data_IF_232498748280
#
_entry.id   IF_232498748280
#
_cell.length_a   1.000
_cell.length_b   1.000
_cell.length_c   1.000
_cell.angle_alpha   90.00
_cell.angle_beta   90.00
_cell.angle_gamma   90.00
#
_symmetry.space_group_name_H-M   'P 1'
#
loop_
_entity.id
_entity.type
_entity.pdbx_description
1 polymer ?
#
# COMPACT_ATOMS: atom_id res chain seq x y z
N UNK A 1 14.14 -11.97 1.14
CA UNK A 1 13.84 -13.27 0.73
C UNK A 1 14.28 -13.77 -0.09
N UNK A 2 15.28 -13.11 -0.84
CA UNK A 2 16.06 -13.29 -2.40
C UNK A 2 17.36 -13.46 -2.19
N UNK A 3 17.86 -14.46 -2.17
CA UNK A 3 19.54 -14.23 -1.63
C UNK A 3 20.20 -14.26 -3.01
N UNK A 4 20.31 -12.38 -3.34
CA UNK A 4 21.44 -11.88 -4.28
C UNK A 4 22.41 -11.50 -4.01
N UNK A 5 22.63 -11.24 -2.68
CA UNK A 5 23.89 -11.00 -2.07
C UNK A 5 24.79 -12.28 -2.05
N UNK A 6 25.88 -11.99 -1.93
CA UNK A 6 26.58 -13.63 -0.96
C UNK A 6 28.46 -12.70 -0.70
N UNK A 7 28.66 -13.42 0.16
CA UNK A 7 30.35 -13.10 0.45
C UNK A 7 31.15 -14.10 -0.71
N UNK A 8 32.07 -12.91 -1.92
CA UNK A 8 32.68 -13.66 -2.98
C UNK A 8 34.07 -14.06 -2.37
N UNK A 9 34.48 -14.96 -2.57
CA UNK A 9 36.16 -14.98 -2.73
C UNK A 9 36.32 -15.36 -0.61
N UNK A 10 37.54 -15.89 -0.50
CA UNK A 10 37.98 -16.01 1.21
C UNK A 10 39.14 -15.25 1.39
N UNK A 11 39.21 -14.95 3.00
CA UNK A 11 39.83 -14.97 3.65
C UNK A 11 40.23 -13.06 3.37
N UNK A 12 41.56 -12.12 3.17
CA UNK A 12 41.76 -11.13 2.59
C UNK A 12 40.91 -10.76 1.39
N UNK A 13 40.70 -11.25 0.64
CA UNK A 13 40.26 -11.18 -0.79
C UNK A 13 38.21 -11.15 -0.68
N UNK A 14 37.55 -11.69 0.03
CA UNK A 14 36.09 -11.86 0.42
C UNK A 14 35.64 -10.31 0.22
N UNK A 15 34.81 -10.21 -0.72
CA UNK A 15 34.32 -9.29 -1.37
C UNK A 15 32.84 -9.38 -0.71
N UNK A 16 31.65 -8.43 -1.40
CA UNK A 16 30.49 -8.36 -1.18
C UNK A 16 30.12 -8.43 -2.87
N UNK A 17 29.14 -9.53 -2.96
CA UNK A 17 28.86 -9.18 -4.53
C UNK A 17 27.57 -10.19 -4.67
N UNK A 18 27.18 -10.20 -6.00
CA UNK A 18 25.86 -10.70 -6.31
C UNK A 18 26.39 -12.33 -7.26
N UNK A 19 25.50 -13.36 -7.52
CA UNK A 19 25.75 -14.23 -8.61
C UNK A 19 26.22 -13.79 -10.17
N UNK A 20 26.93 -14.63 -10.73
CA UNK A 20 27.60 -13.93 -12.37
C UNK A 20 26.30 -14.41 -12.84
N UNK A 21 25.96 -12.37 -13.65
CA UNK A 21 24.22 -12.83 -14.35
C UNK A 21 23.59 -12.86 -13.63
N UNK A 22 23.30 -12.81 -12.44
CA UNK A 22 22.14 -12.60 -11.52
C UNK A 22 21.75 -11.16 -11.33
N UNK A 23 20.87 -9.93 -11.89
CA UNK A 23 20.76 -8.73 -11.38
C UNK A 23 20.32 -8.89 -9.72
N UNK A 24 20.42 -7.51 -9.49
CA UNK A 24 20.39 -7.12 -7.83
C UNK A 24 18.59 -7.01 -8.00
N UNK A 25 17.70 -7.67 -8.11
CA UNK A 25 16.40 -7.01 -7.85
C UNK A 25 15.64 -8.01 -7.30
N UNK A 26 15.16 -7.11 -5.89
CA UNK A 26 14.27 -7.45 -4.77
C UNK A 26 13.49 -6.45 -4.60
N UNK A 27 12.07 -6.35 -4.33
CA UNK A 27 11.19 -5.77 -3.82
C UNK A 27 11.70 -4.59 -2.75
N UNK A 28 12.63 -5.53 -2.15
CA UNK A 28 13.37 -4.66 -0.48
C UNK A 28 14.80 -4.62 -0.90
N UNK A 29 15.63 -4.19 -2.06
CA UNK A 29 16.59 -4.19 -2.38
C UNK A 29 17.43 -2.94 -1.32
N UNK A 30 16.68 -1.51 -1.56
CA UNK A 30 17.05 -0.66 -0.63
C UNK A 30 17.55 -0.33 0.53
N UNK A 31 16.67 -1.66 1.19
CA UNK A 31 17.00 -1.23 3.05
C UNK A 31 18.45 -1.86 2.92
N UNK A 32 19.11 -2.49 2.10
CA UNK A 32 20.88 -2.51 2.06
C UNK A 32 21.29 -0.95 2.32
N UNK A 33 21.00 -0.04 1.26
CA UNK A 33 21.70 1.02 1.28
C UNK A 33 21.47 1.39 3.32
N UNK A 34 20.33 1.25 3.62
CA UNK A 34 20.59 2.42 5.18
C UNK A 34 20.83 1.26 5.91
N UNK A 35 20.96 -0.21 6.03
CA UNK A 35 21.84 -0.98 6.39
C UNK A 35 23.24 -0.85 6.38
N UNK A 36 23.71 -0.83 5.77
CA UNK A 36 25.21 -0.56 4.87
C UNK A 36 25.78 0.81 5.77
N UNK A 37 26.58 0.22 7.14
CA UNK A 37 27.26 1.70 7.74
C UNK A 37 28.49 2.51 7.27
N UNK A 38 29.01 1.83 6.26
CA UNK A 38 30.33 2.29 5.64
C UNK A 38 29.82 3.32 4.63
N UNK A 39 29.21 2.49 3.67
CA UNK A 39 28.73 3.69 2.49
C UNK A 39 29.34 2.97 1.31
N UNK A 40 29.60 1.25 1.33
CA UNK A 40 29.75 0.46 0.11
C UNK A 40 28.23 0.39 -0.62
N UNK A 41 27.29 0.19 0.28
CA UNK A 41 25.76 0.20 -0.97
C UNK A 41 25.44 1.14 -0.13
N UNK A 42 25.56 2.12 -1.47
CA UNK A 42 24.73 3.50 -1.24
C UNK A 42 23.45 3.55 -2.80
N UNK A 43 22.71 4.83 -1.94
CA UNK A 43 21.75 4.95 -3.15
C UNK A 43 22.55 5.73 -4.53
N UNK A 44 22.51 5.36 -5.36
CA UNK A 44 22.88 5.55 -6.61
C UNK A 44 22.58 7.65 -7.37
N UNK A 45 21.29 7.31 -7.27
CA UNK A 45 19.83 8.62 -7.06
C UNK A 45 20.24 9.88 -5.74
N UNK A 46 20.72 9.28 -4.38
CA UNK A 46 21.58 10.36 -3.75
C UNK A 46 22.94 10.47 -3.83
N UNK A 47 23.88 9.49 -4.25
CA UNK A 47 25.39 9.89 -4.57
C UNK A 47 25.31 10.81 -5.07
N UNK A 48 26.40 11.78 -4.82
CA UNK A 48 27.10 13.22 -4.55
C UNK A 48 26.00 14.27 -4.88
N UNK A 49 25.02 14.16 -3.73
CA UNK A 49 23.69 15.18 -3.89
C UNK A 49 23.99 16.49 -2.41
N UNK A 50 24.27 15.02 -1.36
CA UNK A 50 24.38 16.37 -0.26
C UNK A 50 25.55 15.41 0.61
N UNK A 51 25.93 15.87 1.81
CA UNK A 51 26.29 15.22 2.77
C UNK A 51 24.85 15.35 3.65
N UNK A 52 25.05 14.14 4.72
CA UNK A 52 23.93 13.63 5.36
C UNK A 52 23.29 14.49 6.56
N UNK A 53 24.58 15.45 6.77
CA UNK A 53 24.43 16.36 8.25
C UNK A 53 23.84 17.95 7.24
N UNK A 54 24.06 17.83 6.31
CA UNK A 54 22.89 19.11 5.40
C UNK A 54 21.97 19.10 5.34
N UNK A 55 20.94 17.99 5.52
CA UNK A 55 19.67 17.91 5.49
C UNK A 55 19.06 17.97 6.39
N UNK A 56 17.57 18.69 6.05
CA UNK A 56 16.75 18.45 7.37
C UNK A 56 15.97 17.04 7.25
N UNK A 57 15.61 16.38 8.39
CA UNK A 57 14.92 15.23 8.32
C UNK A 57 13.54 15.35 8.79
N UNK A 58 12.68 14.66 8.47
CA UNK A 58 11.29 14.80 8.70
C UNK A 58 10.84 13.33 8.90
N UNK A 59 9.69 13.47 9.89
CA UNK A 59 9.04 11.95 10.08
C UNK A 59 7.98 11.97 8.86
N UNK A 60 7.40 11.40 8.56
CA UNK A 60 6.24 11.11 7.58
C UNK A 60 5.79 9.39 7.13
N UNK A 61 4.35 9.51 6.41
CA UNK A 61 4.08 8.12 6.34
C UNK A 61 4.21 7.80 4.92
N UNK A 62 4.63 6.69 3.91
CA UNK A 62 4.62 6.32 2.65
C UNK A 62 3.32 6.30 1.98
N UNK A 63 2.90 6.81 0.87
CA UNK A 63 1.57 7.58 0.47
C UNK A 63 1.35 6.46 -0.47
N UNK A 64 2.17 5.38 -0.93
CA UNK A 64 2.04 4.27 -1.90
C UNK A 64 0.79 3.32 -1.91
N UNK A 65 0.86 3.02 -1.02
CA UNK A 65 -0.06 1.68 -0.58
C UNK A 65 -0.55 1.80 0.79
N UNK A 66 -1.88 0.63 1.20
CA UNK A 66 -2.69 1.01 2.29
C UNK A 66 -1.51 0.43 3.63
N UNK A 67 -0.55 -0.24 3.18
CA UNK A 67 0.71 -0.38 4.12
C UNK A 67 0.86 0.58 4.97
N UNK A 68 1.16 1.45 5.05
CA UNK A 68 1.14 3.09 5.44
C UNK A 68 2.64 2.89 6.30
N UNK A 69 3.71 2.56 5.82
CA UNK A 69 4.83 2.31 6.58
C UNK A 69 4.88 4.00 6.59
N UNK A 70 5.79 3.71 7.87
CA UNK A 70 6.66 5.23 8.55
C UNK A 70 7.91 5.31 7.72
N UNK A 71 8.29 6.29 7.65
CA UNK A 71 9.11 6.74 6.99
C UNK A 71 10.08 7.74 7.64
N UNK A 72 11.08 8.36 6.99
CA UNK A 72 11.81 9.84 7.76
C UNK A 72 12.66 9.84 5.90
N UNK A 73 11.79 11.27 5.60
CA UNK A 73 12.54 11.92 4.62
C UNK A 73 13.03 13.08 4.37
N UNK A 74 14.39 12.90 4.31
CA UNK A 74 15.53 13.92 4.28
C UNK A 74 15.31 14.83 3.37
N UNK A 75 15.16 16.30 3.11
CA UNK A 75 15.05 17.02 2.12
C UNK A 75 15.82 18.05 2.42
N UNK A 76 16.56 18.89 1.17
CA UNK A 76 16.90 20.58 1.30
C UNK A 76 16.42 21.19 0.22
N UNK A 77 16.79 22.67 0.24
CA UNK A 77 15.96 23.54 -0.39
C UNK A 77 14.67 23.08 -1.25
N UNK A 78 13.60 22.34 0.06
CA UNK A 78 12.05 22.69 -0.73
C UNK A 78 12.29 21.10 -1.73
N UNK A 79 13.83 20.43 -2.04
CA UNK A 79 13.38 18.89 -2.62
C UNK A 79 13.14 18.06 -1.68
N UNK A 80 12.95 16.66 -1.74
CA UNK A 80 13.07 15.90 -1.47
C UNK A 80 14.67 15.03 -1.70
N UNK A 81 15.41 14.74 -0.92
CA UNK A 81 16.43 14.07 -1.51
C UNK A 81 16.91 12.33 -1.72
N UNK A 82 16.30 12.41 -0.53
CA UNK A 82 15.97 10.32 -0.24
C UNK A 82 14.56 10.28 1.10
N UNK A 83 14.61 9.07 0.87
CA UNK A 83 13.43 8.37 1.63
C UNK A 83 13.83 7.71 2.67
N UNK A 84 13.97 7.00 3.76
CA UNK A 84 14.94 5.89 4.62
C UNK A 84 13.47 5.44 5.75
N UNK A 85 13.40 4.38 5.83
CA UNK A 85 12.46 3.70 6.82
C UNK A 85 12.86 4.47 8.20
N UNK A 86 12.04 4.56 9.07
CA UNK A 86 11.77 5.07 10.72
C UNK A 86 11.67 3.86 11.04
N UNK A 87 11.91 3.64 12.19
CA UNK A 87 11.69 2.54 13.31
C UNK A 87 10.20 2.93 13.55
N UNK A 88 8.95 1.98 13.25
CA UNK A 88 7.91 1.67 13.79
C UNK A 88 7.14 0.25 14.51
N UNK A 89 8.20 -0.09 15.58
CA UNK A 89 7.63 -1.62 15.35
C UNK A 89 6.01 -2.64 15.63
N UNK A 90 5.08 -1.14 15.53
CA UNK A 90 3.80 -1.53 15.61
C UNK A 90 2.99 -1.60 13.49
N UNK A 91 3.80 -1.11 12.85
CA UNK A 91 3.61 -0.68 11.52
C UNK A 91 4.94 -1.57 10.88
N UNK A 92 5.80 -0.86 10.43
CA UNK A 92 7.10 -1.70 9.52
C UNK A 92 8.50 -1.70 10.00
N UNK A 93 8.10 -1.55 11.21
CA UNK A 93 9.73 -1.95 12.23
C UNK A 93 10.58 -1.33 11.46
N UNK A 94 11.61 -1.30 10.86
CA UNK A 94 12.66 -0.68 9.91
C UNK A 94 12.37 -0.78 8.98
N UNK A 95 11.87 -1.36 7.62
CA UNK A 95 11.58 -2.00 6.88
C UNK A 95 11.12 -1.20 5.49
N UNK A 96 11.21 -0.66 4.36
CA UNK A 96 9.79 -0.09 3.51
C UNK A 96 10.24 -0.79 2.38
N UNK A 97 9.43 -0.96 1.40
CA UNK A 97 9.35 -1.78 -0.20
C UNK A 97 10.46 -0.56 -1.13
N UNK A 98 10.59 -1.06 -2.23
CA UNK A 98 11.56 0.03 -2.93
C UNK A 98 10.67 1.10 -3.72
N UNK A 99 9.31 0.89 -3.48
CA UNK A 99 8.16 1.73 -4.00
C UNK A 99 8.70 2.70 -3.30
N UNK A 100 8.16 2.74 -2.10
CA UNK A 100 8.18 3.79 -0.81
C UNK A 100 9.71 4.69 -0.74
N UNK A 101 10.63 3.83 -0.77
CA UNK A 101 12.42 4.06 -0.98
C UNK A 101 12.81 5.30 -1.84
N UNK A 102 12.36 4.84 -3.41
CA UNK A 102 12.62 4.95 -4.54
C UNK A 102 11.90 6.06 -5.17
N UNK A 103 10.04 5.87 -4.74
CA UNK A 103 8.80 5.99 -5.84
C UNK A 103 8.75 8.13 -5.64
N UNK A 104 9.46 8.83 -5.24
CA UNK A 104 9.35 10.06 -4.66
C UNK A 104 9.56 10.96 -5.19
N UNK A 105 10.25 11.43 -6.68
CA UNK A 105 10.82 11.76 -7.94
C UNK A 105 9.29 12.84 -8.80
N UNK A 106 8.43 12.20 -8.46
CA UNK A 106 6.97 12.81 -9.50
C UNK A 106 6.90 14.22 -8.75
N UNK A 107 7.32 14.21 -7.71
CA UNK A 107 6.91 16.09 -7.05
C UNK A 107 7.94 16.83 -7.46
N UNK A 108 9.02 16.65 -8.39
CA UNK A 108 10.31 17.59 -8.78
C UNK A 108 10.79 17.16 -10.68
N UNK A 109 8.99 16.38 -11.11
CA UNK A 109 8.95 16.57 -12.49
C UNK A 109 8.55 18.07 -13.07
N UNK A 110 9.36 17.98 -14.54
CA UNK A 110 9.10 19.57 -15.40
C UNK A 110 7.40 19.45 -15.58
N UNK A 111 6.56 18.77 -15.84
CA UNK A 111 5.08 18.52 -16.53
C UNK A 111 4.26 18.70 -14.91
N UNK A 112 4.89 18.90 -14.24
CA UNK A 112 3.86 19.43 -12.64
C UNK A 112 3.26 20.22 -13.16
N UNK A 113 2.23 20.68 -12.69
CA UNK A 113 1.25 21.79 -12.69
C UNK A 113 1.74 22.38 -11.54
N UNK A 114 1.61 23.70 -11.79
CA UNK A 114 2.20 24.58 -10.29
C UNK A 114 1.01 26.27 -10.23
N UNK A 115 0.64 26.37 -11.18
CA UNK A 115 -0.59 27.11 -11.60
C UNK A 115 -1.87 26.83 -11.89
N UNK A 116 -3.05 27.27 -11.29
CA UNK A 116 -4.17 26.88 -12.04
C UNK A 116 -4.38 27.31 -13.66
N UNK A 117 -5.07 26.24 -14.16
CA UNK A 117 -5.10 26.46 -15.51
C UNK A 117 -6.71 27.05 -15.64
N UNK A 118 -7.23 27.53 -16.41
CA UNK A 118 -8.85 28.03 -16.82
C UNK A 118 -8.93 28.05 -18.08
N UNK A 119 -10.55 27.20 -18.87
CA UNK A 119 -10.71 27.06 -19.81
C UNK A 119 -11.01 28.32 -20.22
N UNK A 120 -10.66 29.44 -22.03
CA UNK A 120 -10.82 30.34 -22.55
C UNK A 120 -11.70 30.13 -23.41
N UNK A 121 -12.84 31.07 -24.39
CA UNK A 121 -13.47 30.59 -25.34
C UNK A 121 -12.95 29.92 -26.05
N UNK A 122 -12.08 30.01 -26.44
CA UNK A 122 -11.38 29.25 -27.97
C UNK A 122 -11.33 27.74 -27.48
N UNK A 123 -11.35 27.39 -25.98
CA UNK A 123 -11.40 25.84 -25.79
C UNK A 123 -10.21 25.77 -25.27
N UNK A 124 -8.96 26.36 -25.05
CA UNK A 124 -7.75 26.14 -24.56
C UNK A 124 -7.33 26.26 -23.22
N UNK A 125 -6.89 25.85 -22.53
CA UNK A 125 -6.16 25.62 -21.03
C UNK A 125 -4.71 27.05 -21.18
N UNK A 126 -5.48 27.88 -20.20
CA UNK A 126 -4.51 29.46 -20.16
C UNK A 126 -4.56 29.30 -18.26
N UNK A 127 -2.58 30.01 -17.99
CA UNK A 127 -2.79 30.10 -16.91
C UNK A 127 -3.33 31.46 -16.38
N UNK A 128 -3.96 30.98 -15.07
CA UNK A 128 -4.67 32.30 -14.37
C UNK A 128 -4.44 32.12 -12.41
N UNK A 129 -4.87 33.17 -12.33
CA UNK A 129 -4.52 33.89 -10.88
C UNK A 129 -5.53 32.75 -10.46
N UNK A 130 -5.00 32.61 -8.80
CA UNK A 130 -5.53 31.69 -7.51
C UNK A 130 -7.45 32.57 -7.90
N UNK A 131 -7.36 34.39 -7.34
CA UNK A 131 -8.82 34.29 -7.47
C UNK A 131 -9.84 34.02 -8.34
N UNK A 132 -8.79 34.31 -9.50
CA UNK A 132 -9.71 34.23 -10.71
C UNK A 132 -10.32 33.16 -11.06
N UNK A 133 -9.42 32.11 -10.93
CA UNK A 133 -9.79 30.48 -11.07
C UNK A 133 -11.00 29.98 -10.28
N UNK A 134 -10.78 30.47 -8.94
CA UNK A 134 -11.65 30.05 -7.43
C UNK A 134 -12.71 30.76 -8.09
N UNK A 135 -13.15 31.82 -8.73
CA UNK A 135 -14.31 32.23 -8.75
C UNK A 135 -15.10 31.63 -10.02
N UNK A 136 -14.42 31.65 -10.91
CA UNK A 136 -15.25 31.01 -11.94
C UNK A 136 -15.62 29.49 -11.56
N UNK A 137 -14.67 28.36 -10.98
CA UNK A 137 -14.72 27.58 -10.44
C UNK A 137 -16.39 27.53 -9.62
N UNK A 138 -16.30 28.62 -8.36
CA UNK A 138 -17.39 28.85 -7.43
C UNK A 138 -18.76 29.64 -8.51
N UNK A 139 -18.73 30.03 -9.66
CA UNK A 139 -20.01 30.18 -10.23
C UNK A 139 -20.40 28.63 -10.94
N UNK A 140 -19.40 28.54 -11.80
CA UNK A 140 -19.89 26.65 -12.00
C UNK A 140 -20.67 25.86 -11.50
N UNK A 141 -20.18 25.76 -10.09
CA UNK A 141 -20.41 25.23 -9.23
C UNK A 141 -22.13 25.58 -8.58
N UNK A 142 -22.06 26.89 -8.31
CA UNK A 142 -23.28 27.46 -7.95
C UNK A 142 -24.30 27.23 -8.75
N UNK A 143 -24.19 27.43 -10.27
CA UNK A 143 -24.93 27.20 -11.37
C UNK A 143 -25.81 25.61 -11.42
N UNK A 144 -25.12 24.48 -10.71
CA UNK A 144 -25.05 23.10 -11.10
C UNK A 144 -25.63 22.52 -9.47
N UNK A 145 -25.67 23.74 -8.40
CA UNK A 145 -25.53 22.96 -7.28
C UNK A 145 -26.99 21.99 -7.25
N UNK A 146 -26.82 20.90 -6.46
CA UNK A 146 -27.89 19.73 -5.88
C UNK A 146 -27.51 18.80 -7.52
N UNK A 147 -26.47 18.84 -8.12
CA UNK A 147 -26.53 18.49 -9.56
C UNK A 147 -24.83 18.55 -9.98
N UNK A 148 -23.72 18.19 -8.95
CA UNK A 148 -22.91 18.19 -8.88
C UNK A 148 -22.09 16.57 -8.29
N UNK A 149 -20.77 15.94 -8.80
CA UNK A 149 -20.21 15.00 -8.34
C UNK A 149 -18.81 15.48 -7.60
N UNK A 150 -18.41 15.05 -6.76
CA UNK A 150 -16.82 14.96 -6.14
C UNK A 150 -16.38 14.29 -6.21
N UNK A 151 -15.15 14.26 -6.65
CA UNK A 151 -13.83 13.04 -7.15
C UNK A 151 -12.89 13.32 -6.28
N UNK A 152 -12.32 12.93 -5.01
CA UNK A 152 -11.46 13.51 -4.53
C UNK A 152 -9.88 12.87 -4.35
N UNK A 153 -10.01 11.49 -4.99
CA UNK A 153 -9.19 10.56 -5.16
C UNK A 153 -8.27 9.95 -3.96
N UNK A 154 -7.85 8.69 -3.77
CA UNK A 154 -7.10 7.78 -2.63
C UNK A 154 -6.31 7.90 -1.69
N UNK A 155 -5.47 9.19 -2.15
CA UNK A 155 -4.61 9.56 -1.59
C UNK A 155 -4.21 10.52 -0.66
N UNK A 156 -6.09 11.12 -0.06
CA UNK A 156 -6.04 12.24 0.81
C UNK A 156 -5.95 12.11 2.22
N UNK A 157 -5.46 13.16 2.68
CA UNK A 157 -5.45 13.05 4.45
C UNK A 157 -6.57 12.91 5.29
N UNK A 158 -7.09 12.43 6.29
CA UNK A 158 -8.41 12.57 6.44
C UNK A 158 -9.37 13.54 6.98
N UNK A 159 -8.15 14.60 6.82
CA UNK A 159 -9.32 16.21 6.87
C UNK A 159 -9.82 16.53 5.80
N UNK A 160 -8.68 16.03 4.67
CA UNK A 160 -9.55 16.46 2.88
C UNK A 160 -10.39 16.19 3.06
N UNK A 161 -10.46 14.60 3.21
CA UNK A 161 -11.53 13.94 3.39
C UNK A 161 -12.66 14.28 3.89
N UNK A 162 -12.60 14.49 5.08
CA UNK A 162 -13.67 14.90 5.73
C UNK A 162 -14.48 16.38 5.32
N UNK A 163 -12.95 17.36 4.93
CA UNK A 163 -13.61 18.36 4.19
C UNK A 163 -14.07 18.58 3.04
N UNK A 164 -13.89 17.67 2.07
CA UNK A 164 -14.34 17.50 0.94
C UNK A 164 -15.89 16.54 0.85
N UNK A 165 -16.09 15.91 1.91
CA UNK A 165 -17.28 15.12 2.18
C UNK A 165 -18.15 16.26 2.72
N UNK A 166 -17.63 17.14 3.92
CA UNK A 166 -18.81 18.43 4.37
C UNK A 166 -18.81 19.63 3.00
N UNK A 167 -18.01 19.88 2.33
CA UNK A 167 -18.04 20.61 1.04
C UNK A 167 -19.38 20.03 0.04
N UNK A 168 -18.89 18.93 -0.38
CA UNK A 168 -20.45 18.39 -1.38
C UNK A 168 -21.34 18.30 -0.52
N UNK A 169 -22.14 17.96 0.81
CA UNK A 169 -23.08 17.78 0.96
C UNK A 169 -24.05 18.83 1.91
N UNK A 170 -22.79 20.32 2.06
CA UNK A 170 -22.98 21.65 2.44
C UNK A 170 -23.55 22.66 1.55
N UNK A 171 -22.24 22.48 0.70
CA UNK A 171 -22.21 23.76 0.30
C UNK A 171 -22.77 23.11 -1.40
N UNK A 172 -22.54 22.28 -1.67
CA UNK A 172 -23.14 21.65 -3.24
C UNK A 172 -24.44 20.83 -3.09
N UNK A 173 -24.74 20.44 -1.65
CA UNK A 173 -25.89 20.26 -1.52
C UNK A 173 -26.71 18.57 -2.63
N UNK A 174 -24.99 17.76 -2.40
CA UNK A 174 -25.03 16.58 -2.51
C UNK A 174 -24.35 15.62 -1.67
N UNK A 175 -24.67 14.13 -2.10
CA UNK A 175 -24.56 13.17 -1.28
C UNK A 175 -23.51 12.48 -2.58
N UNK A 176 -23.30 12.51 -3.64
CA UNK A 176 -22.48 12.51 -4.83
C UNK A 176 -21.17 12.76 -4.83
N UNK A 177 -20.57 11.77 -3.62
CA UNK A 177 -18.82 12.19 -3.48
C UNK A 177 -18.42 10.67 -3.52
N UNK A 178 -17.30 10.84 -3.81
CA UNK A 178 -16.47 9.38 -3.98
C UNK A 178 -15.51 9.56 -4.18
N UNK A 179 -13.76 8.89 -3.32
CA UNK A 179 -12.44 8.99 -3.52
C UNK A 179 -11.89 7.75 -4.36
N UNK A 180 -12.76 6.38 -4.83
CA UNK A 180 -12.52 5.73 -4.66
C UNK A 180 -11.92 5.78 -6.28
N UNK A 181 -10.42 4.97 -7.08
CA UNK A 181 -10.14 5.08 -8.34
C UNK A 181 -10.02 3.61 -8.98
N UNK A 182 -10.68 2.67 -8.80
CA UNK A 182 -10.76 1.29 -8.47
C UNK A 182 -12.39 0.60 -8.91
N UNK A 183 -12.45 -0.35 -9.25
CA UNK A 183 -13.59 -1.11 -9.42
C UNK A 183 -14.05 -1.09 -7.84
N UNK A 184 -15.72 -1.43 -8.10
CA UNK A 184 -16.47 -1.56 -6.82
C UNK A 184 -17.55 -1.68 -7.30
N UNK A 185 -18.55 -2.37 -6.48
CA UNK A 185 -20.24 -2.89 -6.83
C UNK A 185 -20.71 -2.09 -6.01
N UNK A 186 -22.42 -2.92 -6.06
CA UNK A 186 -23.38 -1.82 -5.31
C UNK A 186 -22.97 -2.97 -4.02
N UNK A 187 -22.45 -4.36 -3.35
CA UNK A 187 -22.71 -4.47 -2.18
C UNK A 187 -21.80 -3.85 -1.58
N UNK A 188 -20.91 -3.41 -1.74
CA UNK A 188 -19.84 -2.86 -1.12
C UNK A 188 -20.05 -1.32 -1.11
N UNK A 189 -20.74 -0.93 -1.99
CA UNK A 189 -21.29 0.43 -1.51
C UNK A 189 -22.26 0.29 -0.43
N UNK A 190 -23.26 -0.50 -0.42
CA UNK A 190 -24.29 -0.51 0.66
C UNK A 190 -23.38 -1.40 2.43
N UNK A 191 -22.35 -2.13 1.81
CA UNK A 191 -21.76 -2.04 3.18
C UNK A 191 -20.92 -1.18 3.77
N UNK A 192 -20.07 -0.23 2.75
CA UNK A 192 -19.64 1.22 3.50
C UNK A 192 -20.49 2.16 4.35
N UNK A 193 -22.04 2.16 3.48
CA UNK A 193 -22.99 2.59 3.86
C UNK A 193 -23.20 2.45 5.50
N UNK A 194 -23.55 0.98 5.34
CA UNK A 194 -24.04 0.25 6.75
C UNK A 194 -23.29 0.08 7.87
N UNK A 195 -21.71 0.06 7.62
CA UNK A 195 -20.58 -0.14 8.57
C UNK A 195 -19.81 0.78 8.42
N UNK A 196 -19.58 1.32 9.81
CA UNK A 196 -18.58 2.63 9.74
C UNK A 196 -17.17 2.39 9.32
N UNK A 197 -16.77 3.64 8.32
CA UNK A 197 -15.10 2.94 8.12
C UNK A 197 -14.78 3.49 8.83
N UNK A 198 -13.60 3.08 9.16
CA UNK A 198 -12.84 3.96 10.29
C UNK A 198 -12.08 2.70 11.94
N UNK A 199 -12.58 2.01 11.81
CA UNK A 199 -13.00 1.34 13.15
C UNK A 199 -10.78 1.39 13.05
N UNK A 200 -10.22 0.74 14.27
CA UNK A 200 -8.59 0.73 14.39
C UNK A 200 -8.53 0.79 15.98
N UNK A 201 -7.19 0.31 16.18
CA UNK A 201 -6.96 0.50 17.30
C UNK A 201 -6.49 1.81 17.84
N UNK A 202 -6.37 2.67 17.47
CA UNK A 202 -5.76 3.97 17.59
C UNK A 202 -7.21 4.67 17.38
N UNK A 203 -8.09 4.16 17.30
CA UNK A 203 -9.64 5.29 17.02
C UNK A 203 -10.66 4.26 18.06
N UNK A 204 -10.96 3.24 18.29
CA UNK A 204 -11.88 2.41 19.20
C UNK A 204 -11.01 1.54 19.99
N UNK A 205 -9.46 1.51 19.62
CA UNK A 205 -8.86 0.02 20.25
C UNK A 205 -9.10 -1.14 19.98
N UNK A 206 -9.97 -1.22 18.57
CA UNK A 206 -10.58 -2.65 17.78
C UNK A 206 -9.61 -2.82 16.46
N UNK A 207 -9.74 -3.87 15.68
CA UNK A 207 -9.41 -4.02 14.74
C UNK A 207 -8.32 -4.87 14.77
N UNK A 208 -7.64 -5.66 13.18
CA UNK A 208 -6.24 -6.20 12.96
C UNK A 208 -5.27 -5.17 12.93
N UNK A 209 -4.13 -5.65 13.81
CA UNK A 209 -2.97 -5.09 13.80
C UNK A 209 -1.78 -5.82 12.93
N UNK A 210 -1.00 -5.43 13.01
CA UNK A 210 0.42 -6.23 12.40
C UNK A 210 0.68 -7.41 13.11
N UNK A 211 0.64 -6.30 14.38
CA UNK A 211 1.46 -7.56 15.43
C UNK A 211 0.15 -8.67 15.79
N UNK A 212 -0.95 -8.56 15.38
CA UNK A 212 -1.99 -10.06 15.65
C UNK A 212 -2.50 -10.56 13.96
N UNK A 213 -1.73 -9.84 13.17
CA UNK A 213 -1.45 -10.99 11.85
C UNK A 213 0.28 -11.56 11.94
N UNK A 214 0.91 -10.66 12.65
CA UNK A 214 2.12 -11.95 12.86
C UNK A 214 2.14 -12.91 14.08
N UNK A 215 1.37 -12.59 15.19
CA UNK A 215 0.87 -13.97 16.07
C UNK A 215 -0.15 -15.06 15.11
N UNK A 216 -0.74 -14.94 14.46
CA UNK A 216 -1.79 -15.39 13.82
C UNK A 216 -1.17 -17.11 13.76
N UNK A 217 -2.62 -17.68 14.30
CA UNK A 217 -1.85 -19.88 13.58
C UNK A 217 -2.37 -19.63 12.24
N UNK A 218 -3.12 -19.20 11.89
CA UNK A 218 -3.76 -19.17 9.99
C UNK A 218 -3.74 -17.73 9.55
N UNK A 219 -3.74 -17.68 8.75
CA UNK A 219 -3.98 -16.11 7.72
C UNK A 219 -4.42 -16.87 6.11
N UNK A 220 -5.58 -16.51 5.82
CA UNK A 220 -6.21 -16.46 4.66
C UNK A 220 -5.64 -15.18 3.83
N UNK A 221 -5.34 -15.25 2.77
CA UNK A 221 -5.22 -14.06 1.67
C UNK A 221 -6.25 -13.92 0.57
N UNK A 222 -7.57 -13.30 0.61
CA UNK A 222 -8.74 -13.83 0.10
C UNK A 222 -8.59 -12.67 -1.60
N UNK A 223 -8.18 -13.06 -2.29
CA UNK A 223 -8.34 -11.88 -3.01
C UNK A 223 -6.94 -10.78 -3.50
N UNK A 224 -5.86 -10.81 -2.64
CA UNK A 224 -5.42 -10.52 -2.24
C UNK A 224 -3.71 -11.11 -2.80
N UNK A 225 -2.53 -10.04 -3.29
CA UNK A 225 -1.54 -10.90 -3.06
C UNK A 225 -0.64 -9.44 -2.16
N UNK A 226 0.19 -10.24 -1.09
CA UNK A 226 0.75 -9.51 -0.30
C UNK A 226 2.33 -8.57 -0.66
N UNK A 227 3.15 -9.48 -1.38
CA UNK A 227 4.35 -8.93 -1.79
C UNK A 227 3.86 -7.51 -2.56
N UNK A 228 2.91 -7.73 -3.64
CA UNK A 228 2.75 -6.54 -4.25
C UNK A 228 1.46 -5.67 -4.34
N UNK A 229 0.85 -6.04 -3.15
CA UNK A 229 -0.26 -5.15 -3.45
C UNK A 229 0.13 -3.99 -1.46
N UNK A 230 0.62 -5.12 -0.47
CA UNK A 230 0.99 -4.57 0.27
C UNK A 230 2.23 -4.99 1.19
N UNK A 231 3.68 -4.36 0.67
CA UNK A 231 4.94 -5.51 0.51
C UNK A 231 4.93 -5.20 2.46
N UNK A 232 4.79 -4.66 3.73
CA UNK A 232 5.37 -4.52 4.47
C UNK A 232 4.20 -5.66 5.16
N UNK A 233 3.52 -5.78 4.89
CA UNK A 233 2.07 -7.24 4.91
C UNK A 233 2.96 -8.13 5.21
N UNK A 234 3.36 -8.52 3.50
CA UNK A 234 4.39 -9.45 3.00
C UNK A 234 5.86 -9.88 3.85
N UNK A 235 6.27 -9.01 4.39
CA UNK A 235 7.41 -9.11 5.14
C UNK A 235 7.14 -9.64 6.69
N UNK A 236 5.86 -8.99 7.32
CA UNK A 236 5.06 -9.83 8.52
C UNK A 236 4.87 -11.64 8.53
N UNK A 237 4.03 -11.54 7.68
CA UNK A 237 3.65 -12.99 7.11
C UNK A 237 5.08 -14.05 6.84
N UNK A 238 5.84 -13.46 6.22
CA UNK A 238 6.79 -14.30 5.73
C UNK A 238 8.04 -14.27 7.43
N UNK A 239 8.24 -13.16 8.05
CA UNK A 239 8.69 -13.27 9.41
C UNK A 239 8.17 -14.16 10.54
N UNK A 240 6.70 -14.36 10.55
CA UNK A 240 6.37 -15.35 11.67
C UNK A 240 6.05 -16.70 10.65
N UNK A 241 6.14 -16.80 9.09
CA UNK A 241 6.23 -17.96 8.98
C UNK A 241 7.32 -18.46 8.96
N UNK A 242 8.96 -17.89 9.16
CA UNK A 242 10.15 -18.35 9.53
C UNK A 242 10.23 -18.56 11.08
N UNK A 243 9.68 -18.12 11.58
CA UNK A 243 10.17 -18.00 13.15
C UNK A 243 9.14 -19.27 13.73
N UNK A 244 7.75 -19.56 13.28
CA UNK A 244 6.87 -20.08 14.25
C UNK A 244 5.90 -20.99 13.17
N UNK A 245 6.62 -21.09 11.78
CA UNK A 245 5.63 -21.54 10.74
C UNK A 245 4.20 -21.50 10.46
N UNK A 246 3.89 -20.40 10.94
CA UNK A 246 2.14 -19.57 10.46
C UNK A 246 1.90 -20.28 9.31
N UNK A 247 0.53 -20.55 9.28
CA UNK A 247 -0.43 -21.33 8.00
C UNK A 247 -1.03 -19.56 7.36
N UNK A 248 -0.35 -19.96 5.86
CA UNK A 248 -0.69 -18.86 4.87
C UNK A 248 -1.83 -19.57 4.13
N UNK A 249 -2.47 -19.24 3.31
CA UNK A 249 -3.54 -19.88 2.70
C UNK A 249 -4.09 -18.43 1.47
N UNK A 250 -4.04 -18.74 0.35
CA UNK A 250 -4.25 -17.78 -0.61
C UNK A 250 -5.36 -18.26 -1.60
N UNK A 251 -6.75 -17.52 -1.86
CA UNK A 251 -7.17 -17.97 -2.90
C UNK A 251 -6.92 -16.69 -4.18
N UNK A 252 -6.40 -17.85 -5.21
CA UNK A 252 -5.87 -16.98 -6.41
C UNK A 252 -5.40 -17.89 -7.19
N UNK A 253 -5.27 -17.29 -8.62
CA UNK A 253 -5.45 -18.20 -9.71
C UNK A 253 -4.04 -19.26 -9.75
N UNK A 254 -2.77 -18.76 -9.21
CA UNK A 254 -1.58 -19.56 -8.78
C UNK A 254 -1.00 -18.80 -7.86
N UNK A 255 -0.08 -19.68 -7.58
CA UNK A 255 0.89 -19.54 -6.64
C UNK A 255 2.26 -18.30 -7.06
N UNK A 256 2.27 -17.39 -6.09
CA UNK A 256 2.98 -15.99 -6.34
C UNK A 256 4.33 -15.96 -5.90
N UNK A 257 5.39 -15.55 -5.91
CA UNK A 257 7.04 -15.60 -5.03
C UNK A 257 6.86 -15.19 -4.24
N UNK A 258 5.50 -13.92 -3.91
CA UNK A 258 5.82 -13.56 -2.64
C UNK A 258 4.90 -14.62 -1.57
N UNK A 259 3.95 -15.23 -2.06
CA UNK A 259 3.36 -16.62 -1.22
C UNK A 259 4.32 -17.79 -1.30
N UNK A 260 5.07 -18.16 -2.39
CA UNK A 260 6.23 -19.31 -1.22
C UNK A 260 7.37 -19.00 -0.42
N UNK A 261 7.75 -17.23 -0.90
CA UNK A 261 8.53 -17.03 0.30
C UNK A 261 8.12 -17.17 1.38
N UNK A 262 6.96 -16.81 1.43
CA UNK A 262 5.93 -16.61 2.88
C UNK A 262 5.85 -18.08 3.30
N UNK A 263 6.14 -19.22 2.76
CA UNK A 263 5.65 -20.45 2.86
C UNK A 263 4.23 -20.94 2.85
N UNK A 264 3.39 -20.02 2.01
CA UNK A 264 1.87 -20.34 1.74
C UNK A 264 1.83 -21.59 1.03
N UNK A 265 0.21 -21.54 1.00
CA UNK A 265 -0.32 -22.57 0.46
C UNK A 265 -1.62 -21.95 -0.52
N UNK A 266 -1.42 -22.45 -2.15
CA UNK A 266 -2.36 -21.81 -2.62
C UNK A 266 -3.50 -22.83 -2.26
N UNK A 267 -4.77 -21.97 -2.71
CA UNK A 267 -5.79 -22.76 -2.84
C UNK A 267 -6.48 -22.16 -4.11
N UNK A 268 -6.38 -22.85 -5.19
CA UNK A 268 -6.76 -22.51 -6.73
C UNK A 268 -7.85 -22.02 -6.48
N UNK A 269 -8.38 -20.77 -6.67
CA UNK A 269 -9.43 -19.96 -7.43
C UNK A 269 -9.49 -19.44 -8.26
N UNK A 270 -10.74 -19.52 -9.91
CA UNK A 270 -10.64 -18.79 -10.82
C UNK A 270 -11.17 -17.61 -10.67
N UNK A 271 -10.75 -16.14 -11.57
CA UNK A 271 -11.22 -14.90 -11.02
C UNK A 271 -12.39 -15.22 -11.07
N UNK A 272 -13.28 -14.12 -9.92
CA UNK A 272 -14.79 -14.52 -9.85
C UNK A 272 -15.44 -15.57 -9.28
N UNK A 273 -14.45 -16.59 -8.69
CA UNK A 273 -14.93 -17.76 -8.33
C UNK A 273 -14.41 -17.96 -6.30
N UNK A 274 -14.02 -16.49 -6.21
CA UNK A 274 -13.36 -16.56 -4.61
C UNK A 274 -14.23 -16.91 -3.25
N UNK A 275 -16.01 -16.44 -3.80
CA UNK A 275 -16.96 -16.72 -2.71
C UNK A 275 -17.39 -18.07 -2.39
N UNK A 276 -17.17 -18.81 -3.77
CA UNK A 276 -17.30 -20.61 -3.33
C UNK A 276 -16.27 -20.96 -2.72
N UNK A 277 -15.10 -20.71 -2.66
CA UNK A 277 -14.05 -20.96 -1.77
C UNK A 277 -14.61 -20.44 -0.14
N UNK A 278 -14.49 -19.24 -0.13
CA UNK A 278 -15.20 -18.56 0.95
C UNK A 278 -16.20 -19.63 1.70
N UNK A 279 -17.39 -20.03 1.07
CA UNK A 279 -18.37 -20.61 1.45
C UNK A 279 -17.78 -22.29 1.70
N UNK A 280 -17.19 -22.69 1.04
CA UNK A 280 -16.77 -24.22 0.91
C UNK A 280 -16.10 -24.27 2.08
N UNK A 281 -14.84 -23.12 2.64
CA UNK A 281 -14.23 -23.14 3.70
C UNK A 281 -14.86 -22.70 5.14
N UNK A 282 -16.01 -21.78 5.05
CA UNK A 282 -17.24 -21.69 5.62
C UNK A 282 -17.32 -22.84 6.86
N UNK A 283 -18.42 -23.36 5.16
CA UNK A 283 -19.44 -24.81 5.26
C UNK A 283 -18.47 -25.88 5.66
N UNK A 284 -17.36 -25.93 5.37
CA UNK A 284 -16.33 -27.25 5.51
C UNK A 284 -17.09 -28.55 4.53
N UNK A 285 -17.77 -28.19 3.40
CA UNK A 285 -18.51 -29.39 2.57
C UNK A 285 -16.99 -29.02 1.25
N UNK A 286 -17.39 -29.98 0.52
CA UNK A 286 -16.91 -29.81 -0.71
C UNK A 286 -14.81 -30.03 -1.01
N UNK A 287 -14.76 -30.15 0.19
CA UNK A 287 -12.98 -29.21 0.41
C UNK A 287 -12.42 -30.77 0.39
N UNK A 288 -11.19 -30.71 -0.40
CA UNK A 288 -10.66 -31.93 0.07
C UNK A 288 -8.83 -31.78 -0.26
N UNK A 289 -7.81 -31.90 0.48
CA UNK A 289 -6.74 -32.02 0.84
C UNK A 289 -6.39 -30.60 1.33
N UNK A 290 -5.58 -29.76 0.90
CA UNK A 290 -5.24 -28.19 1.36
C UNK A 290 -6.56 -27.48 1.60
N UNK A 291 -7.61 -27.54 0.89
CA UNK A 291 -8.89 -27.11 1.38
C UNK A 291 -9.26 -27.17 2.59
N UNK A 292 -9.19 -28.55 2.99
CA UNK A 292 -9.65 -29.29 4.74
C UNK A 292 -8.84 -28.96 5.04
N UNK A 293 -7.27 -28.61 5.48
CA UNK A 293 -6.38 -27.96 6.16
C UNK A 293 -6.46 -26.70 6.31
N UNK A 294 -6.82 -26.30 5.14
CA UNK A 294 -7.21 -24.59 5.56
C UNK A 294 -8.23 -24.41 6.56
N UNK A 295 -9.51 -25.06 6.31
CA UNK A 295 -10.64 -24.88 6.92
C UNK A 295 -10.62 -24.76 8.02
N UNK A 296 -10.16 -26.20 8.94
CA UNK A 296 -9.53 -26.45 10.15
C UNK A 296 -8.26 -25.21 10.45
N UNK A 297 -7.82 -24.76 10.02
CA UNK A 297 -6.22 -24.13 10.61
C UNK A 297 -7.38 -22.72 10.92
N UNK A 298 -8.29 -21.89 9.86
CA UNK A 298 -8.88 -20.97 10.21
C UNK A 298 -10.15 -21.15 10.87
N UNK A 299 -10.31 -21.99 11.69
CA UNK A 299 -10.99 -21.94 13.17
C UNK A 299 -10.16 -21.71 14.30
N UNK A 300 -9.13 -21.75 14.10
CA UNK A 300 -8.01 -21.44 15.21
C UNK A 300 -8.13 -20.30 15.67
N UNK A 301 -8.44 -19.43 16.87
CA UNK A 301 -8.31 -18.43 17.49
C UNK A 301 -7.43 -17.68 18.12
N UNK A 302 -7.84 -16.48 16.96
CA UNK A 302 -6.74 -15.33 16.20
C UNK A 302 -6.11 -15.77 14.83
N UNK A 303 -7.06 -16.60 14.17
CA UNK A 303 -6.74 -16.59 12.55
C UNK A 303 -6.99 -15.14 12.12
N UNK A 304 -6.79 -14.88 10.64
CA UNK A 304 -6.87 -13.75 10.39
C UNK A 304 -7.09 -13.76 9.03
N UNK A 305 -8.12 -12.92 8.47
CA UNK A 305 -8.71 -13.15 6.98
C UNK A 305 -7.94 -11.87 6.63
N UNK A 306 -7.35 -11.81 5.22
CA UNK A 306 -7.30 -10.00 5.00
C UNK A 306 -7.69 -10.22 3.00
N UNK A 307 -8.63 -9.06 2.94
CA UNK A 307 -9.21 -9.08 1.90
C UNK A 307 -8.89 -8.44 0.60
N UNK A 308 -8.31 -8.35 0.03
CA UNK A 308 -7.43 -7.51 -1.18
C UNK A 308 -8.60 -6.65 -2.38
N UNK A 309 -8.52 -5.86 -2.63
CA UNK A 309 -9.86 -4.89 -3.16
C UNK A 309 -10.20 -5.21 -4.54
N UNK A 310 -9.74 -6.50 -4.84
CA UNK A 310 -9.77 -7.68 -6.07
C UNK A 310 -11.37 -8.12 -5.80
N UNK A 311 -11.68 -8.46 -4.50
CA UNK A 311 -13.01 -8.87 -4.26
C UNK A 311 -13.91 -8.04 -3.89
N UNK A 312 -14.24 -7.03 -4.88
CA UNK A 312 -14.90 -5.80 -4.82
C UNK A 312 -15.67 -5.71 -6.12
N UNK A 313 -15.29 -6.70 -6.82
CA UNK A 313 -15.19 -7.25 -8.25
C UNK A 313 -16.26 -8.25 -8.21
N UNK A 314 -15.96 -9.32 -6.87
CA UNK A 314 -16.58 -10.27 -6.91
C UNK A 314 -18.27 -10.31 -6.48
N UNK A 315 -19.30 -10.83 -6.74
CA UNK A 315 -20.47 -10.75 -6.06
C UNK A 315 -20.58 -11.83 -5.13
N UNK A 316 -20.84 -11.93 -3.90
CA UNK A 316 -21.04 -13.04 -3.12
C UNK A 316 -21.05 -12.10 -1.65
#
# INVERSE_FOLDING_TARGET
GDPMIELIERGALQQVGTGEGDPFESYFSGNTIQICPVGALTSAAYRFRSRPFDLVSSHSVCEHCAGGCATRTDHRRGKVMRRLAANDPEVNEEWICDKGRFGFRYAQLKDRLTTPLVRNPEGDLVAASWPEALEIAAQGLLASRGRTGVLTGGRLTVEDAYAYSKFARVALDTNDIDFRARVHSGEEADFLAARVAGHGRDVDGTGVTYTALEQAPAVLLAGFESEEEAPAVFLRLRKAWRKHGQRVFSLATHATRGLEKAGGTLLPAAPGTETEWLDALAGGVGLEGDGSRAAEALRAEGAVIVVGERLAAVAG
#
